data_IF_093040336508
#
_entry.id   IF_093040336508
#
_cell.length_a   1.000
_cell.length_b   1.000
_cell.length_c   1.000
_cell.angle_alpha   90.00
_cell.angle_beta   90.00
_cell.angle_gamma   90.00
#
_symmetry.space_group_name_H-M   'P 1'
#
loop_
_entity.id
_entity.type
_entity.pdbx_description
1 polymer ?
#
# COMPACT_ATOMS: atom_id res chain seq x y z
N UNK A 1 2.51 -10.20 -6.97
CA UNK A 1 2.06 -10.41 -5.31
C UNK A 1 2.68 -11.36 -4.45
N UNK A 2 2.86 -10.54 -3.28
CA UNK A 2 3.92 -10.55 -2.91
C UNK A 2 3.68 -12.21 -1.83
N UNK A 3 4.62 -13.17 -2.11
CA UNK A 3 4.26 -14.80 -1.80
C UNK A 3 3.57 -14.76 -0.20
N UNK A 4 3.66 -13.70 0.76
CA UNK A 4 3.23 -14.05 1.95
C UNK A 4 1.51 -13.94 1.90
N UNK A 5 1.69 -12.74 0.96
CA UNK A 5 -0.17 -12.29 0.77
C UNK A 5 -0.74 -12.92 -0.04
N UNK A 6 -0.06 -13.72 -1.21
CA UNK A 6 -0.67 -14.71 -1.94
C UNK A 6 -1.01 -16.04 -0.67
N UNK A 7 -0.38 -15.97 0.26
CA UNK A 7 -0.59 -17.24 1.03
C UNK A 7 -1.72 -17.44 1.91
N UNK A 8 -2.10 -15.76 2.18
CA UNK A 8 -3.07 -15.33 3.38
C UNK A 8 -4.98 -14.78 2.69
N UNK A 9 -4.24 -14.72 1.09
CA UNK A 9 -5.21 -14.08 -0.06
C UNK A 9 -6.27 -15.49 -0.27
N UNK A 10 -5.94 -17.03 0.32
CA UNK A 10 -6.34 -17.74 -0.43
C UNK A 10 -7.53 -17.99 0.35
N UNK A 11 -7.50 -17.51 1.79
CA UNK A 11 -8.58 -17.65 3.15
C UNK A 11 -9.51 -16.16 2.97
N UNK A 12 -9.49 -15.55 2.05
CA UNK A 12 -10.18 -14.45 2.14
C UNK A 12 -11.31 -14.93 1.11
N UNK A 13 -12.83 -14.86 1.42
CA UNK A 13 -13.84 -14.93 0.16
C UNK A 13 -14.08 -13.20 -0.14
N UNK A 14 -13.21 -12.31 0.20
CA UNK A 14 -13.52 -10.95 -0.73
C UNK A 14 -12.97 -10.59 -1.40
N UNK A 15 -13.24 -10.92 -2.67
CA UNK A 15 -12.93 -10.29 -4.12
C UNK A 15 -12.75 -8.84 -3.97
N UNK A 16 -13.09 -8.36 -3.45
CA UNK A 16 -12.94 -6.54 -3.84
C UNK A 16 -11.35 -6.24 -2.63
N UNK A 17 -11.40 -7.25 -1.56
CA UNK A 17 -10.04 -6.99 -0.99
C UNK A 17 -8.82 -7.71 -1.61
N UNK A 18 -9.21 -8.45 -2.32
CA UNK A 18 -8.24 -9.53 -3.25
C UNK A 18 -7.53 -8.51 -4.13
N UNK A 19 -8.69 -7.54 -5.03
CA UNK A 19 -8.19 -6.73 -6.33
C UNK A 19 -7.70 -5.87 -5.43
N UNK A 20 -8.34 -5.01 -4.16
CA UNK A 20 -7.34 -4.39 -3.34
C UNK A 20 -5.66 -4.47 -3.32
N UNK A 21 -5.44 -5.09 -2.56
CA UNK A 21 -3.99 -5.85 -2.32
C UNK A 21 -3.74 -5.88 -3.63
N UNK A 22 -4.35 -6.76 -4.90
CA UNK A 22 -3.60 -7.13 -6.26
C UNK A 22 -2.90 -5.08 -6.63
N UNK A 23 -3.80 -4.60 -6.42
CA UNK A 23 -3.24 -2.68 -6.86
C UNK A 23 -2.19 -2.38 -5.57
N UNK A 24 -2.50 -2.45 -4.51
CA UNK A 24 -1.61 -2.29 -3.93
C UNK A 24 -0.05 -2.79 -3.80
N UNK A 25 -0.35 -3.99 -4.40
CA UNK A 25 1.23 -4.76 -4.62
C UNK A 25 1.65 -4.09 -5.53
N UNK A 26 1.31 -3.60 -6.44
CA UNK A 26 1.55 -3.39 -8.44
C UNK A 26 2.28 -1.67 -7.86
N UNK A 27 1.25 -1.22 -6.51
CA UNK A 27 2.12 0.01 -6.15
C UNK A 27 3.49 0.05 -5.28
N UNK A 28 3.18 -0.73 -4.22
CA UNK A 28 4.81 -1.05 -3.59
C UNK A 28 5.94 -1.50 -4.56
N UNK A 29 5.77 -2.25 -5.95
CA UNK A 29 6.44 -2.42 -6.51
C UNK A 29 7.41 -1.17 -7.35
N UNK A 30 6.00 -0.15 -8.00
CA UNK A 30 6.36 0.60 -8.51
C UNK A 30 6.97 1.89 -7.59
N UNK A 31 7.27 1.96 -6.34
CA UNK A 31 7.50 3.12 -5.12
C UNK A 31 8.94 2.16 -5.46
N UNK A 32 9.47 0.84 -5.12
CA UNK A 32 10.48 0.80 -4.99
C UNK A 32 11.45 0.70 -6.44
N UNK A 33 10.98 0.29 -7.60
CA UNK A 33 11.25 0.44 -8.66
C UNK A 33 11.93 2.11 -8.70
N UNK A 34 11.23 3.07 -8.22
CA UNK A 34 11.49 4.88 -8.67
C UNK A 34 12.39 4.96 -7.61
N UNK A 35 12.36 4.66 -6.36
CA UNK A 35 13.08 4.87 -5.19
C UNK A 35 14.34 4.28 -5.23
N UNK A 36 14.18 2.94 -5.34
CA UNK A 36 15.77 1.94 -5.25
C UNK A 36 16.51 1.76 -6.99
N UNK A 37 15.59 1.20 -7.83
CA UNK A 37 16.27 1.29 -8.81
C UNK A 37 16.33 2.19 -10.10
N UNK A 38 16.27 3.51 -9.71
CA UNK A 38 16.08 4.94 -10.45
C UNK A 38 15.48 5.05 -11.38
N UNK A 39 14.56 4.15 -11.48
CA UNK A 39 13.20 3.99 -13.00
C UNK A 39 12.76 5.51 -12.87
N UNK A 40 13.22 6.26 -14.02
CA UNK A 40 12.34 7.42 -14.44
C UNK A 40 10.89 7.59 -13.95
N UNK A 41 10.63 8.88 -13.27
CA UNK A 41 9.43 9.30 -13.25
C UNK A 41 8.23 9.25 -14.26
N UNK A 42 9.01 9.63 -15.11
CA UNK A 42 8.59 9.08 -16.67
C UNK A 42 7.94 7.78 -17.18
N UNK A 43 8.65 7.01 -17.09
CA UNK A 43 8.80 5.23 -17.13
C UNK A 43 8.05 4.81 -16.08
N UNK A 44 7.08 5.47 -14.90
CA UNK A 44 6.74 5.24 -13.97
C UNK A 44 5.36 5.51 -14.02
N UNK A 45 5.24 6.44 -14.85
CA UNK A 45 4.20 7.67 -14.57
C UNK A 45 2.64 6.85 -15.63
N UNK A 46 2.24 5.96 -16.47
CA UNK A 46 1.50 5.37 -16.96
C UNK A 46 0.79 4.32 -15.80
N UNK A 47 1.94 3.47 -15.60
CA UNK A 47 1.64 2.66 -14.27
C UNK A 47 1.24 3.18 -13.05
N UNK A 48 1.73 4.27 -12.92
CA UNK A 48 1.08 5.09 -11.68
C UNK A 48 0.16 5.21 -11.38
N UNK A 49 -0.51 6.17 -13.08
CA UNK A 49 -1.66 6.47 -12.85
C UNK A 49 -3.08 5.76 -12.84
N UNK A 50 -2.57 4.52 -13.65
CA UNK A 50 -3.80 3.28 -13.71
C UNK A 50 -3.71 2.99 -12.28
N UNK A 51 -2.79 2.67 -11.57
CA UNK A 51 -3.06 2.06 -10.38
C UNK A 51 -3.21 3.06 -8.98
N UNK A 52 -3.22 4.02 -9.14
CA UNK A 52 -3.09 5.08 -8.08
C UNK A 52 -4.87 5.87 -8.46
N UNK A 53 -4.92 5.39 -9.15
CA UNK A 53 -6.64 5.98 -9.37
C UNK A 53 -7.45 5.07 -9.25
N UNK A 54 -7.45 4.08 -9.29
CA UNK A 54 -8.52 2.28 -8.73
C UNK A 54 -8.11 2.76 -7.72
N UNK A 55 -7.23 2.28 -6.64
CA UNK A 55 -6.46 2.66 -5.12
C UNK A 55 -7.40 3.75 -4.52
N UNK A 56 -7.35 5.17 -5.10
CA UNK A 56 -7.78 6.50 -4.30
C UNK A 56 -9.47 6.10 -4.80
N UNK A 57 -10.18 5.25 -5.68
CA UNK A 57 -11.72 5.33 -5.58
C UNK A 57 -11.88 3.91 -5.05
N UNK A 58 -11.15 3.12 -4.38
CA UNK A 58 -11.44 2.15 -3.62
C UNK A 58 -11.11 1.93 -2.11
N UNK A 59 -10.26 3.07 -1.54
CA UNK A 59 -9.67 2.94 -0.69
C UNK A 59 -10.48 3.29 0.54
N UNK A 60 -11.64 4.19 -0.09
CA UNK A 60 -12.32 4.82 1.11
C UNK A 60 -13.48 3.40 1.54
N UNK A 61 -13.48 2.51 0.84
CA UNK A 61 -14.64 1.18 1.02
C UNK A 61 -13.59 0.58 2.29
N UNK A 62 -12.31 0.62 2.68
CA UNK A 62 -11.32 0.26 3.62
C UNK A 62 -10.67 1.11 4.19
N UNK A 63 -10.35 1.70 4.61
CA UNK A 63 -10.08 3.16 5.55
C UNK A 63 -10.88 2.59 6.97
N UNK A 64 -11.81 2.46 6.84
CA UNK A 64 -12.56 1.93 8.31
C UNK A 64 -12.32 1.07 9.03
N UNK A 65 -12.16 -0.25 7.94
CA UNK A 65 -11.84 -1.53 8.72
C UNK A 65 -10.32 -1.69 8.50
N UNK A 66 -9.21 -1.16 7.86
CA UNK A 66 -7.66 -1.27 8.01
C UNK A 66 -7.28 -0.07 9.16
N UNK A 67 -8.40 0.59 9.78
CA UNK A 67 -7.63 1.79 10.65
C UNK A 67 -7.44 0.87 12.24
N UNK A 68 -7.79 0.10 12.58
CA UNK A 68 -7.20 -0.52 13.58
C UNK A 68 -6.16 -1.52 13.27
N UNK A 69 -5.63 -1.81 12.67
CA UNK A 69 -4.88 -2.95 12.05
C UNK A 69 -3.56 -1.99 11.44
N UNK A 70 -3.49 -0.67 11.03
CA UNK A 70 -2.79 0.03 10.86
C UNK A 70 -2.20 1.10 11.96
N UNK A 71 -3.47 0.95 12.97
CA UNK A 71 -2.62 1.75 14.30
C UNK A 71 -1.64 1.05 15.02
N UNK A 72 -1.56 -0.23 14.88
CA UNK A 72 -0.95 -0.89 15.58
C UNK A 72 0.38 -1.16 15.07
N UNK A 73 0.96 -0.96 13.89
CA UNK A 73 1.69 -0.76 13.29
C UNK A 73 2.96 0.35 13.48
N UNK A 74 4.44 -0.09 13.21
CA UNK A 74 5.06 0.91 13.44
C UNK A 74 6.17 1.84 12.00
N UNK A 75 5.93 2.78 11.50
CA UNK A 75 6.63 3.69 10.77
C UNK A 75 8.02 4.32 11.43
N UNK A 76 9.23 4.32 10.84
CA UNK A 76 10.28 4.75 11.13
C UNK A 76 10.83 4.61 12.48
N UNK A 77 10.48 3.18 13.40
CA UNK A 77 10.30 2.96 14.53
C UNK A 77 9.51 3.40 15.62
N UNK A 78 8.81 4.22 15.15
CA UNK A 78 7.35 4.76 16.23
C UNK A 78 6.04 4.16 15.46
N UNK A 79 5.56 4.53 16.74
CA UNK A 79 3.76 4.06 16.47
C UNK A 79 3.17 4.75 15.41
N UNK A 80 2.58 4.14 14.12
CA UNK A 80 2.09 5.15 12.86
C UNK A 80 0.74 5.67 13.59
N UNK A 81 1.21 7.35 13.50
CA UNK A 81 0.20 7.90 13.86
C UNK A 81 -0.72 8.63 12.95
N UNK A 82 -0.27 8.48 11.63
CA UNK A 82 -1.01 9.18 10.54
C UNK A 82 -1.33 7.61 9.14
N UNK A 83 -2.80 7.96 8.69
CA UNK A 83 -2.85 6.66 7.75
C UNK A 83 -2.05 6.41 6.94
N UNK A 84 -1.08 5.75 6.64
CA UNK A 84 -0.07 5.33 5.86
C UNK A 84 -0.48 4.98 4.50
N UNK A 85 -1.88 4.11 4.37
CA UNK A 85 -2.59 4.28 3.03
C UNK A 85 -2.78 5.33 2.70
N UNK A 86 -3.72 6.34 3.22
CA UNK A 86 -4.00 7.78 2.76
C UNK A 86 -2.79 8.37 2.25
N UNK A 87 -1.45 8.45 3.28
CA UNK A 87 -0.21 9.39 3.31
C UNK A 87 -0.12 8.48 2.13
N UNK A 88 -0.07 7.41 1.62
CA UNK A 88 0.75 7.11 -0.03
C UNK A 88 0.16 7.87 -1.00
N UNK A 89 -1.23 7.18 -0.58
CA UNK A 89 -2.82 7.76 -2.12
C UNK A 89 -2.80 9.61 -2.30
N UNK A 90 -1.97 10.29 -1.13
CA UNK A 90 -1.90 11.62 -1.54
C UNK A 90 -0.89 12.07 -2.33
N UNK A 91 0.34 11.38 -2.75
CA UNK A 91 1.15 11.89 -3.90
C UNK A 91 0.45 12.24 -5.45
N UNK A 92 0.65 12.67 -6.02
CA UNK A 92 -0.25 13.40 -7.34
C UNK A 92 0.85 12.81 -8.42
N UNK A 93 2.37 12.32 -8.27
CA UNK A 93 2.82 11.98 -9.61
C UNK A 93 4.18 10.80 -8.40
N UNK A 94 4.30 10.45 -9.73
CA UNK A 94 5.59 9.27 -9.21
C UNK A 94 6.98 10.11 -8.67
N UNK A 95 7.15 11.28 -9.24
CA UNK A 95 8.19 12.33 -8.56
C UNK A 95 8.26 12.76 -6.87
N UNK A 96 7.03 13.13 -7.07
CA UNK A 96 6.91 12.87 -5.22
C UNK A 96 7.03 11.94 -4.42
N UNK A 97 7.31 10.45 -4.84
CA UNK A 97 7.76 9.66 -4.36
C UNK A 97 9.80 9.51 -4.27
N UNK A 98 10.20 9.88 -5.11
CA UNK A 98 11.64 10.09 -4.56
C UNK A 98 12.02 11.31 -4.06
N UNK A 99 10.84 12.14 -4.08
CA UNK A 99 11.42 13.45 -2.94
C UNK A 99 10.97 13.23 -1.15
N UNK A 100 10.09 12.17 -1.15
CA UNK A 100 9.45 12.33 -0.08
C UNK A 100 10.24 10.60 0.84
N UNK A 101 11.01 10.96 1.59
CA UNK A 101 11.19 9.73 3.00
C UNK A 101 10.22 9.29 3.67
N UNK A 102 9.24 9.83 3.76
CA UNK A 102 7.95 9.37 4.35
C UNK A 102 7.67 8.37 3.63
N UNK A 103 7.17 8.19 2.35
CA UNK A 103 6.57 7.12 1.48
C UNK A 103 7.44 5.87 2.14
N UNK A 104 8.65 6.04 1.93
CA UNK A 104 9.77 4.45 2.04
C UNK A 104 9.36 4.16 3.80
N UNK A 105 9.42 5.44 4.86
CA UNK A 105 9.09 4.56 6.09
C UNK A 105 7.32 4.58 6.63
N UNK A 106 6.29 4.47 5.98
CA UNK A 106 5.28 4.05 5.63
C UNK A 106 4.99 2.95 4.94
N UNK A 107 5.42 2.69 3.45
CA UNK A 107 4.94 1.60 2.90
C UNK A 107 5.21 0.18 3.72
N UNK A 108 6.31 -0.32 4.82
CA UNK A 108 6.12 -1.24 5.32
C UNK A 108 4.97 -1.51 6.38
N UNK A 109 4.51 -0.08 6.55
CA UNK A 109 3.69 -0.06 8.21
C UNK A 109 1.83 -0.49 7.44
N UNK A 110 2.00 0.22 5.81
CA UNK A 110 0.77 -0.14 5.30
C UNK A 110 0.97 -1.52 5.10
N UNK A 111 2.31 -2.19 4.51
CA UNK A 111 2.06 -4.12 4.27
C UNK A 111 1.94 -4.27 5.53
N UNK A 112 2.33 -3.76 6.67
CA UNK A 112 1.92 -4.95 8.07
C UNK A 112 0.49 -4.85 8.18
N UNK A 113 -0.23 -3.87 8.31
CA UNK A 113 -1.66 -3.33 8.52
C UNK A 113 -2.42 -4.53 7.22
N UNK A 114 -1.89 -4.68 6.59
CA UNK A 114 -2.98 -5.33 5.44
C UNK A 114 -2.49 -6.79 5.71
N UNK A 115 -1.23 -7.63 6.37
CA UNK A 115 -0.89 -8.68 6.62
C UNK A 115 -1.82 -9.06 8.02
N UNK A 116 -2.03 -7.87 8.73
CA UNK A 116 -2.12 -8.07 10.49
C UNK A 116 -3.91 -8.18 9.95
N UNK A 117 -4.73 -7.61 8.91
CA UNK A 117 -5.91 -8.04 8.43
C UNK A 117 -6.55 -9.42 8.00
N UNK A 118 -5.60 -9.28 7.24
CA UNK A 118 -5.57 -10.69 6.20
C UNK A 118 -5.33 -12.01 7.13
N UNK A 119 -4.43 -11.79 8.41
CA UNK A 119 -4.35 -12.93 9.54
C UNK A 119 -6.14 -13.02 10.74
N UNK A 120 -6.40 -11.76 11.09
CA UNK A 120 -7.30 -11.91 11.62
C UNK A 120 -8.66 -12.39 10.66
N UNK A 121 -8.77 -12.43 9.55
CA UNK A 121 -10.11 -12.79 8.96
C UNK A 121 -9.94 -13.87 8.45
N UNK A 122 -8.80 -14.79 8.17
CA UNK A 122 -7.89 -16.30 8.29
C UNK A 122 -8.60 -16.98 10.11
N UNK A 123 -8.38 -16.22 11.08
CA UNK A 123 -8.65 -17.03 12.20
C UNK A 123 -9.93 -17.37 12.25
#
# INVERSE_FOLDING_TARGET
MNPFTRFLNQWTKNRSFTDFIAHWDRLEKLVILVYREKLSPTAAEPEFAQVWLWLRQHYGEWEGVLRPYWQQTKAAGEQTQVDPFQLLLNFETPAAISGDWRAMQHLPAAREALNLFLHDQAS
#
